data_IF_910419594125
#
_entry.id   IF_910419594125
#
_cell.length_a   1.000
_cell.length_b   1.000
_cell.length_c   1.000
_cell.angle_alpha   90.00
_cell.angle_beta   90.00
_cell.angle_gamma   90.00
#
_symmetry.space_group_name_H-M   'P 1'
#
loop_
_entity.id
_entity.type
_entity.pdbx_description
1 polymer ?
#
# COMPACT_ATOMS: atom_id res chain seq x y z
N UNK A 1 18.63 -10.61 -24.63
CA UNK A 1 19.31 -9.93 -23.12
C UNK A 1 17.65 -9.78 -22.42
N UNK A 2 17.30 -11.41 -21.74
CA UNK A 2 16.04 -11.43 -20.78
C UNK A 2 16.18 -10.93 -19.85
N UNK A 3 17.47 -10.74 -19.50
CA UNK A 3 17.84 -10.46 -17.91
C UNK A 3 17.53 -9.01 -17.02
N UNK A 4 16.98 -8.17 -17.98
CA UNK A 4 16.51 -6.94 -17.53
C UNK A 4 14.84 -6.58 -16.69
N UNK A 5 14.38 -7.88 -17.66
CA UNK A 5 12.54 -8.27 -17.39
C UNK A 5 12.39 -8.32 -15.81
N UNK A 6 13.11 -9.02 -14.97
CA UNK A 6 12.97 -8.93 -13.41
C UNK A 6 12.73 -8.49 -13.04
N UNK A 7 14.23 -7.37 -13.16
CA UNK A 7 14.23 -5.92 -12.34
C UNK A 7 13.46 -5.05 -12.35
N UNK A 8 13.05 -4.74 -13.93
CA UNK A 8 11.77 -4.13 -14.09
C UNK A 8 10.51 -4.26 -13.55
N UNK A 9 9.90 -5.65 -13.30
CA UNK A 9 8.79 -5.83 -12.36
C UNK A 9 9.50 -5.97 -11.20
N UNK A 10 10.15 -5.97 -10.52
CA UNK A 10 10.67 -5.94 -9.32
C UNK A 10 10.28 -4.26 -8.79
N UNK A 11 11.31 -3.25 -9.84
CA UNK A 11 11.19 -2.13 -9.73
C UNK A 11 9.43 -1.34 -9.53
N UNK A 12 8.58 -1.87 -10.18
CA UNK A 12 7.64 -1.74 -10.31
C UNK A 12 6.91 -1.88 -9.31
N UNK A 13 6.64 -3.65 -8.74
CA UNK A 13 6.21 -3.74 -7.38
C UNK A 13 6.72 -3.00 -6.67
N UNK A 14 8.41 -2.09 -6.15
CA UNK A 14 8.61 -1.65 -5.33
C UNK A 14 7.55 -0.30 -5.49
N UNK A 15 7.92 0.59 -6.67
CA UNK A 15 6.91 1.80 -7.06
C UNK A 15 5.13 1.56 -6.08
N UNK A 16 4.86 0.61 -6.35
CA UNK A 16 3.71 0.44 -6.32
C UNK A 16 3.23 0.45 -4.95
N UNK A 17 4.35 -0.20 -3.98
CA UNK A 17 4.09 -0.59 -2.50
C UNK A 17 4.87 0.98 -1.99
N UNK A 18 5.53 1.67 -2.51
CA UNK A 18 5.51 3.27 -1.85
C UNK A 18 4.53 4.27 -2.29
N UNK A 19 3.76 3.75 -3.26
CA UNK A 19 2.91 4.64 -3.74
C UNK A 19 1.46 4.27 -3.07
N UNK A 20 1.32 3.09 -2.42
CA UNK A 20 0.05 2.47 -1.55
C UNK A 20 0.27 3.17 -0.24
N UNK A 21 1.35 2.85 0.51
CA UNK A 21 1.85 3.76 1.32
C UNK A 21 1.81 5.50 1.81
N UNK A 22 2.01 5.71 1.04
CA UNK A 22 1.47 7.15 0.31
C UNK A 22 0.57 7.74 0.45
N UNK A 23 -0.25 7.17 -0.36
CA UNK A 23 -1.41 7.51 -0.51
C UNK A 23 -2.62 7.35 0.73
N UNK A 24 -1.71 6.14 1.89
CA UNK A 24 -2.82 6.42 2.80
C UNK A 24 -2.23 8.09 3.91
N UNK A 25 -0.99 8.12 4.18
CA UNK A 25 -0.44 9.19 4.59
C UNK A 25 -1.23 10.68 3.71
N UNK A 26 -1.22 10.55 2.00
CA UNK A 26 -1.73 11.76 1.83
C UNK A 26 -2.60 12.11 1.23
N UNK A 27 -4.05 10.69 1.49
CA UNK A 27 -5.29 10.66 1.48
C UNK A 27 -6.19 11.63 2.97
N UNK A 28 -4.84 11.38 4.23
CA UNK A 28 -5.10 11.72 5.42
C UNK A 28 -4.75 13.49 5.17
N UNK A 29 -3.86 13.80 4.52
CA UNK A 29 -3.75 15.51 4.16
C UNK A 29 -4.94 16.03 3.13
N UNK A 30 -5.67 14.73 2.77
CA UNK A 30 -6.54 15.29 2.09
C UNK A 30 -6.35 15.45 0.54
N UNK A 31 -5.65 14.73 -0.23
CA UNK A 31 -5.47 15.38 -1.51
C UNK A 31 -5.77 13.76 -1.83
N UNK A 32 -6.68 12.70 -1.39
CA UNK A 32 -7.70 11.42 -1.54
C UNK A 32 -6.96 10.87 -1.77
N UNK A 33 -7.80 9.44 -1.53
CA UNK A 33 -7.41 8.23 -1.41
C UNK A 33 -7.71 7.29 0.01
N UNK A 34 -7.18 6.33 0.12
CA UNK A 34 -7.58 5.75 1.58
C UNK A 34 -7.53 6.49 2.63
N UNK A 35 -6.82 6.95 3.00
CA UNK A 35 -6.43 8.50 3.86
C UNK A 35 -8.05 8.70 4.27
N UNK A 36 -8.57 9.62 3.12
CA UNK A 36 -9.56 10.17 2.78
C UNK A 36 -10.71 9.66 3.59
N UNK A 37 -11.15 8.49 2.93
CA UNK A 37 -12.15 7.30 3.64
C UNK A 37 -11.71 7.22 5.34
N UNK A 38 -10.93 6.93 5.50
CA UNK A 38 -10.59 7.07 6.78
C UNK A 38 -10.82 8.06 8.01
N UNK A 39 -10.45 9.31 7.67
CA UNK A 39 -10.77 10.76 8.09
C UNK A 39 -12.09 11.19 7.76
N UNK A 40 -12.48 10.91 6.63
CA UNK A 40 -14.65 10.99 6.60
C UNK A 40 -15.26 10.15 8.04
N UNK A 41 -14.79 8.58 8.11
CA UNK A 41 -14.98 7.74 8.79
C UNK A 41 -14.70 8.39 10.39
N UNK A 42 -14.07 8.84 10.72
CA UNK A 42 -12.88 9.02 12.29
C UNK A 42 -13.83 10.88 12.29
N UNK A 43 -14.49 11.57 11.42
CA UNK A 43 -15.33 12.63 11.34
C UNK A 43 -16.49 11.98 11.64
N UNK A 44 -17.35 10.73 11.28
CA UNK A 44 -18.75 10.23 11.97
C UNK A 44 -18.73 9.38 13.03
N UNK A 45 -17.52 9.37 13.80
CA UNK A 45 -17.17 8.39 14.76
C UNK A 45 -17.64 7.40 14.69
N UNK A 46 -17.26 6.56 13.43
CA UNK A 46 -17.17 5.36 13.64
C UNK A 46 -16.42 4.47 13.34
N UNK A 47 -15.95 4.60 14.76
CA UNK A 47 -14.75 3.45 14.79
C UNK A 47 -14.79 2.29 14.13
N UNK A 48 -16.13 1.77 14.13
CA UNK A 48 -16.24 0.25 13.86
C UNK A 48 -15.60 0.47 11.96
N UNK A 49 -15.97 1.09 11.61
CA UNK A 49 -15.48 1.39 9.88
C UNK A 49 -14.11 1.60 9.68
N UNK A 50 -13.51 2.96 10.95
CA UNK A 50 -12.28 2.99 10.49
C UNK A 50 -11.38 1.96 11.23
N UNK A 51 -11.90 0.91 12.02
CA UNK A 51 -10.76 0.13 12.30
C UNK A 51 -10.79 -1.19 11.14
N UNK A 52 -11.31 -0.86 10.15
CA UNK A 52 -11.95 -2.07 9.40
C UNK A 52 -10.78 -1.56 8.18
N UNK A 53 -10.83 -0.20 7.79
CA UNK A 53 -9.93 0.06 7.02
C UNK A 53 -8.66 0.50 7.34
N UNK A 54 -8.35 0.01 8.98
CA UNK A 54 -6.67 0.42 9.01
C UNK A 54 -6.28 -0.99 8.57
N UNK A 55 -7.16 -2.23 9.16
CA UNK A 55 -6.85 -3.78 9.23
C UNK A 55 -6.67 -3.56 8.15
N UNK A 56 -7.65 -3.76 7.02
CA UNK A 56 -7.55 -4.02 5.51
C UNK A 56 -6.60 -3.43 4.63
N UNK A 57 -6.09 -1.97 4.83
CA UNK A 57 -4.61 -1.36 4.83
C UNK A 57 -3.38 -2.07 5.05
N UNK A 58 -3.58 -2.42 6.00
CA UNK A 58 -2.61 -3.67 6.73
C UNK A 58 -1.82 -4.43 6.53
N UNK A 59 -3.18 -5.71 6.10
CA UNK A 59 -2.90 -6.39 5.12
C UNK A 59 -2.89 -6.16 3.68
N UNK A 60 -3.41 -5.16 2.74
CA UNK A 60 -2.60 -4.59 1.28
C UNK A 60 -0.79 -4.82 1.42
N UNK A 61 -0.97 -4.26 2.79
CA UNK A 61 0.27 -3.04 3.05
C UNK A 61 1.38 -5.05 2.81
N UNK A 62 1.10 -5.36 4.15
CA UNK A 62 1.25 -6.83 4.24
C UNK A 62 1.88 -7.53 3.15
N UNK A 63 0.82 -8.13 2.42
CA UNK A 63 1.05 -8.54 0.72
C UNK A 63 1.69 -8.18 0.22
N UNK A 64 1.49 -6.60 -0.13
CA UNK A 64 2.64 -6.37 -0.68
C UNK A 64 3.88 -6.19 -0.71
N UNK A 65 4.61 -5.95 0.53
CA UNK A 65 5.97 -6.51 1.66
C UNK A 65 6.16 -7.57 1.14
N UNK A 66 5.36 -8.67 1.26
CA UNK A 66 5.68 -10.37 0.93
C UNK A 66 6.20 -10.55 -0.41
N UNK A 67 5.15 -10.03 -1.02
CA UNK A 67 5.47 -10.34 -2.58
C UNK A 67 6.82 -9.53 -2.97
N UNK A 68 6.90 -8.43 -2.43
CA UNK A 68 8.41 -7.40 -2.30
C UNK A 68 9.23 -8.85 -2.18
N UNK A 69 9.64 -9.17 -0.98
CA UNK A 69 10.75 -9.89 -0.35
C UNK A 69 11.13 -10.95 -0.89
N UNK A 70 9.57 -11.96 -1.79
CA UNK A 70 9.74 -13.12 -2.23
C UNK A 70 10.51 -12.97 -3.75
N UNK A 71 10.13 -11.29 -4.28
CA UNK A 71 10.95 -11.26 -5.88
C UNK A 71 12.14 -10.73 -5.41
N UNK A 72 12.45 -10.00 -4.43
CA UNK A 72 14.10 -9.97 -3.97
C UNK A 72 15.00 -10.95 -3.75
N UNK A 73 14.30 -12.01 -3.06
CA UNK A 73 14.93 -13.30 -2.76
C UNK A 73 15.10 -14.18 -4.10
N UNK A 74 14.04 -13.88 -4.81
CA UNK A 74 14.30 -14.47 -6.67
C UNK A 74 15.54 -14.21 -7.24
N UNK A 75 15.60 -12.37 -7.28
CA UNK A 75 17.01 -11.82 -7.71
C UNK A 75 18.27 -11.77 -7.20
N UNK A 76 17.80 -11.92 -6.00
CA UNK A 76 19.66 -12.02 -5.38
C UNK A 76 20.19 -13.64 -5.43
#
# INVERSE_FOLDING_TARGET
>A
MPQVLPHYISYSLYVLEINVRASVVLGFVGAGGVGLILNQQLNFFNYGNVSLIIIMTFVVVTLIDMVSIRLRERIV
#
